data_IF_705322681031
#
_entry.id   IF_705322681031
#
_cell.length_a   1.000
_cell.length_b   1.000
_cell.length_c   1.000
_cell.angle_alpha   90.00
_cell.angle_beta   90.00
_cell.angle_gamma   90.00
#
_symmetry.space_group_name_H-M   'P 1'
#
loop_
_entity.id
_entity.type
_entity.pdbx_description
1 polymer ?
#
# COMPACT_ATOMS: atom_id res chain seq x y z
N UNK A 1 8.59 -22.09 -5.72
CA UNK A 1 8.97 -21.07 -5.79
C UNK A 1 8.54 -19.90 -5.73
N UNK A 2 8.58 -18.68 -5.16
CA UNK A 2 7.67 -17.61 -5.50
C UNK A 2 8.07 -16.96 -6.95
N UNK A 3 6.82 -16.93 -7.14
CA UNK A 3 7.52 -15.53 -8.56
C UNK A 3 7.25 -14.21 -7.79
N UNK A 4 7.64 -12.64 -8.86
CA UNK A 4 7.37 -11.49 -8.72
C UNK A 4 6.22 -11.49 -8.59
N UNK A 5 5.27 -11.50 -9.08
CA UNK A 5 4.08 -11.07 -8.65
C UNK A 5 3.20 -11.12 -7.40
N UNK A 6 3.85 -12.89 -7.33
CA UNK A 6 3.21 -13.48 -5.71
C UNK A 6 4.12 -12.99 -4.32
N UNK A 7 5.35 -12.83 -4.64
CA UNK A 7 6.34 -11.63 -3.63
C UNK A 7 5.91 -10.03 -3.69
N UNK A 8 5.55 -9.84 -4.33
CA UNK A 8 4.85 -8.38 -4.43
C UNK A 8 3.68 -8.58 -4.00
N UNK A 9 2.53 -9.40 -4.20
CA UNK A 9 1.07 -9.37 -3.20
C UNK A 9 1.36 -9.64 -1.77
N UNK A 10 2.58 -10.79 -1.24
CA UNK A 10 2.80 -11.07 -0.14
C UNK A 10 2.98 -9.80 0.94
N UNK A 11 4.44 -8.85 0.31
CA UNK A 11 4.55 -7.94 0.74
C UNK A 11 3.89 -6.95 0.91
N UNK A 12 3.23 -6.57 0.09
CA UNK A 12 1.91 -5.94 -0.08
C UNK A 12 1.16 -5.95 0.90
N UNK A 13 0.86 -6.74 1.01
CA UNK A 13 -0.63 -7.92 2.05
C UNK A 13 0.02 -7.74 3.29
N UNK A 14 1.06 -8.67 3.87
CA UNK A 14 2.36 -7.42 4.89
C UNK A 14 2.32 -6.56 5.76
N UNK A 15 2.55 -5.54 4.61
CA UNK A 15 2.30 -4.16 4.84
C UNK A 15 0.90 -4.01 5.11
N UNK A 16 0.33 -4.17 4.90
CA UNK A 16 -1.55 -3.81 5.00
C UNK A 16 -1.97 -4.43 6.19
N UNK A 17 -1.64 -5.49 6.36
CA UNK A 17 -2.49 -6.30 7.72
C UNK A 17 -1.36 -6.08 8.61
N UNK A 18 -0.11 -5.77 8.48
CA UNK A 18 0.78 -5.61 9.86
C UNK A 18 0.65 -4.36 10.21
N UNK A 19 0.45 -3.15 9.54
CA UNK A 19 0.41 -1.85 10.06
C UNK A 19 -1.06 -1.71 10.92
N UNK A 20 -2.12 -2.78 10.54
CA UNK A 20 -3.61 -2.75 10.64
C UNK A 20 -3.44 -2.99 12.33
N UNK A 21 -2.68 -4.24 12.43
CA UNK A 21 -2.82 -5.24 13.76
C UNK A 21 -1.88 -4.13 14.85
N UNK A 22 -0.52 -3.60 14.13
CA UNK A 22 0.44 -2.33 14.80
C UNK A 22 -0.93 -1.15 15.19
N UNK A 23 -1.84 -0.47 14.59
CA UNK A 23 -3.35 0.10 14.95
C UNK A 23 -3.64 -0.35 15.96
N UNK A 24 -3.85 -1.47 15.99
CA UNK A 24 -4.98 -1.51 16.90
C UNK A 24 -4.01 -2.16 18.56
N UNK A 25 -3.29 -2.39 18.14
CA UNK A 25 -2.06 -2.56 19.64
C UNK A 25 -2.08 -1.12 20.08
N UNK A 26 -1.44 0.14 19.26
CA UNK A 26 -0.86 0.88 19.79
C UNK A 26 -1.89 1.77 19.72
N UNK A 27 -3.18 1.99 19.64
CA UNK A 27 -4.02 2.85 19.64
C UNK A 27 -3.77 4.32 19.55
N UNK A 28 -4.10 4.97 20.45
CA UNK A 28 -3.36 6.86 20.43
C UNK A 28 -1.51 6.81 20.27
N UNK A 29 -1.31 5.82 20.73
CA UNK A 29 0.38 6.06 20.26
C UNK A 29 0.58 6.18 18.76
N UNK A 30 -0.35 4.98 17.89
CA UNK A 30 -0.21 5.51 16.60
C UNK A 30 -0.62 6.39 16.15
N UNK A 31 -1.66 7.44 16.05
CA UNK A 31 -1.82 8.31 15.88
C UNK A 31 -0.80 9.64 15.94
N UNK A 32 -0.53 9.47 17.38
CA UNK A 32 0.39 10.47 17.53
C UNK A 32 1.77 10.29 16.92
N UNK A 33 2.35 9.32 16.75
CA UNK A 33 3.47 9.15 15.88
C UNK A 33 2.97 9.14 14.03
N UNK A 34 1.30 8.99 13.26
CA UNK A 34 1.61 9.17 12.48
C UNK A 34 1.18 10.86 12.18
N UNK A 35 0.71 11.62 12.93
CA UNK A 35 0.54 12.78 12.84
C UNK A 35 2.35 13.97 13.33
N UNK A 36 3.08 13.29 14.40
CA UNK A 36 3.93 14.10 14.66
C UNK A 36 5.94 13.50 13.88
N UNK A 37 5.48 12.21 13.07
CA UNK A 37 7.06 11.30 13.01
C UNK A 37 6.78 11.21 11.68
N UNK A 38 5.36 10.72 11.12
CA UNK A 38 5.19 9.83 9.64
C UNK A 38 4.88 11.30 8.89
N UNK A 39 3.66 12.19 9.14
CA UNK A 39 3.25 12.95 8.05
C UNK A 39 3.39 14.30 8.96
N UNK A 40 4.52 15.05 9.40
CA UNK A 40 4.85 15.96 9.89
C UNK A 40 4.97 17.42 9.38
N UNK A 41 4.29 18.60 9.71
CA UNK A 41 4.13 20.03 9.20
C UNK A 41 4.96 20.00 7.73
N UNK A 42 6.01 20.13 7.85
CA UNK A 42 6.70 20.30 6.63
C UNK A 42 7.39 18.72 5.54
N UNK A 43 7.16 18.88 4.87
CA UNK A 43 7.15 17.17 4.13
C UNK A 43 8.40 16.61 4.31
N UNK A 44 8.80 15.83 5.25
CA UNK A 44 9.88 14.57 5.87
C UNK A 44 10.79 14.20 4.21
N UNK A 45 11.86 14.17 4.72
CA UNK A 45 12.71 13.92 3.31
C UNK A 45 12.84 12.05 2.89
N UNK A 46 12.24 11.58 3.91
CA UNK A 46 12.29 10.28 3.52
C UNK A 46 11.36 10.07 2.88
N UNK A 47 9.60 10.80 2.41
CA UNK A 47 8.37 10.59 2.15
C UNK A 47 9.34 10.41 0.40
N UNK A 48 10.07 11.83 0.64
CA UNK A 48 10.45 11.65 -1.44
C UNK A 48 10.87 10.57 -1.60
N UNK A 49 12.31 9.27 -1.11
CA UNK A 49 12.55 7.72 -1.08
C UNK A 49 11.27 7.38 -1.06
N UNK A 50 10.05 7.29 -0.26
CA UNK A 50 9.31 6.63 -0.79
C UNK A 50 8.43 6.34 -1.81
N UNK A 51 7.76 7.97 -1.96
CA UNK A 51 7.87 8.34 -3.21
C UNK A 51 8.18 7.30 -4.67
N UNK A 52 9.31 7.97 -4.76
CA UNK A 52 10.24 7.35 -5.73
C UNK A 52 10.35 6.03 -5.81
N UNK A 53 10.31 5.06 -4.69
CA UNK A 53 10.35 3.76 -4.79
C UNK A 53 8.75 3.34 -5.07
N UNK A 54 7.68 4.25 -4.78
CA UNK A 54 6.69 3.45 -4.89
C UNK A 54 6.22 3.79 -6.50
N UNK A 55 6.77 4.93 -7.38
CA UNK A 55 6.67 5.05 -8.72
C UNK A 55 7.70 4.12 -9.39
N UNK A 56 8.53 3.90 -8.91
CA UNK A 56 9.41 2.32 -9.77
C UNK A 56 9.42 1.63 -9.72
N UNK A 57 8.26 0.82 -8.32
CA UNK A 57 7.71 -0.13 -8.58
C UNK A 57 6.48 -0.57 -9.14
N UNK A 58 5.61 0.65 -8.95
CA UNK A 58 4.76 0.74 -10.14
C UNK A 58 4.72 0.57 -11.31
N UNK A 59 6.21 1.24 -11.98
CA UNK A 59 6.53 1.05 -13.39
C UNK A 59 7.27 -0.41 -13.93
N UNK A 60 8.02 -0.78 -13.08
CA UNK A 60 8.57 -2.20 -12.69
C UNK A 60 7.68 -3.43 -12.77
N UNK A 61 6.76 -3.21 -11.81
CA UNK A 61 5.48 -3.97 -11.82
C UNK A 61 5.20 -4.03 -13.31
N UNK A 62 4.55 -2.98 -13.81
CA UNK A 62 4.12 -3.15 -15.21
C UNK A 62 4.76 -3.32 -16.25
N UNK A 63 6.40 -3.07 -16.50
CA UNK A 63 7.53 -3.56 -17.48
C UNK A 63 6.83 -5.36 -17.17
N UNK A 64 6.98 -6.08 -16.07
CA UNK A 64 6.91 -7.26 -15.56
C UNK A 64 5.67 -7.98 -16.31
N UNK A 65 4.35 -7.10 -16.52
CA UNK A 65 3.51 -7.36 -17.03
C UNK A 65 3.39 -8.04 -18.57
N UNK A 66 4.49 -7.05 -18.74
CA UNK A 66 4.98 -7.02 -20.38
C UNK A 66 5.66 -8.58 -20.78
N UNK A 67 6.75 -8.96 -19.65
CA UNK A 67 7.72 -9.67 -19.83
C UNK A 67 7.77 -10.67 -19.10
N UNK A 68 6.33 -11.27 -18.62
CA UNK A 68 6.19 -12.56 -18.09
C UNK A 68 4.54 -13.23 -18.42
N UNK A 69 4.70 -14.33 -18.24
CA UNK A 69 3.37 -15.29 -18.97
C UNK A 69 2.44 -15.12 -17.94
N UNK A 70 2.44 -15.14 -16.72
CA UNK A 70 1.26 -14.87 -15.68
C UNK A 70 0.19 -14.46 -15.65
N UNK A 71 -0.81 -15.35 -15.63
CA UNK A 71 -2.07 -15.25 -15.81
C UNK A 71 -2.80 -14.17 -14.77
N UNK A 72 -3.04 -13.56 -15.26
CA UNK A 72 -4.28 -12.26 -15.02
C UNK A 72 -2.32 -11.05 -13.68
N UNK A 73 -1.30 -10.92 -14.10
CA UNK A 73 -0.47 -10.52 -13.92
C UNK A 73 -0.90 -8.93 -13.95
N UNK A 74 -1.72 -8.63 -14.82
CA UNK A 74 -2.24 -7.29 -14.77
C UNK A 74 -3.02 -6.21 -13.62
N UNK A 75 -4.12 -7.72 -12.89
CA UNK A 75 -4.46 -6.95 -11.77
C UNK A 75 -4.01 -6.56 -10.76
N UNK A 76 -2.42 -7.07 -10.44
CA UNK A 76 -1.93 -6.87 -9.26
C UNK A 76 -1.43 -5.34 -9.88
N UNK A 77 -1.02 -5.38 -10.98
CA UNK A 77 -0.42 -4.05 -11.48
C UNK A 77 -1.23 -2.96 -11.56
N UNK A 78 -2.70 -3.07 -11.95
CA UNK A 78 -3.88 -1.97 -11.51
C UNK A 78 -3.64 -1.95 -10.21
N UNK A 79 -3.84 -2.83 -9.10
CA UNK A 79 -4.14 -2.73 -7.42
C UNK A 79 -3.21 -1.87 -6.85
N UNK A 80 -2.09 -2.43 -7.53
CA UNK A 80 -0.55 -1.08 -7.74
C UNK A 80 -0.71 0.10 -7.99
N UNK A 81 -1.18 0.44 -9.23
CA UNK A 81 -1.69 1.74 -9.25
C UNK A 81 -2.39 2.22 -8.98
N UNK A 82 -3.47 2.18 -8.27
CA UNK A 82 -4.09 2.57 -7.71
C UNK A 82 -3.37 3.14 -5.57
N UNK A 83 -2.64 2.96 -5.46
CA UNK A 83 -2.11 2.91 -4.46
C UNK A 83 -1.22 4.01 -4.60
N UNK A 84 -0.66 4.54 -5.88
CA UNK A 84 0.22 5.33 -6.82
C UNK A 84 -1.08 6.84 -6.64
N UNK A 85 -2.43 6.82 -6.87
CA UNK A 85 -3.20 7.91 -6.47
C UNK A 85 -2.77 8.36 -5.39
N UNK A 86 -2.63 7.70 -4.10
CA UNK A 86 -2.61 8.40 -3.45
C UNK A 86 -1.22 8.77 -2.85
N UNK A 87 -0.27 7.92 -3.33
CA UNK A 87 1.27 8.67 -3.63
C UNK A 87 1.56 9.66 -4.54
N UNK A 88 0.88 10.37 -5.53
CA UNK A 88 0.35 11.27 -6.39
C UNK A 88 0.08 12.41 -5.49
N UNK A 89 -0.96 12.42 -4.61
CA UNK A 89 -1.42 13.17 -3.57
C UNK A 89 -0.94 13.75 -2.27
N UNK A 90 0.48 12.81 -2.04
CA UNK A 90 1.68 13.33 -1.46
C UNK A 90 2.76 13.68 -1.69
N UNK A 91 2.96 13.06 -3.16
CA UNK A 91 3.86 13.90 -3.40
C UNK A 91 3.70 15.46 -4.29
N UNK A 92 2.79 15.64 -4.51
CA UNK A 92 2.39 17.13 -5.42
C UNK A 92 1.11 18.15 -3.89
N UNK A 93 0.67 17.47 -3.56
CA UNK A 93 -0.57 17.62 -2.48
C UNK A 93 -0.58 17.76 -1.23
N UNK A 94 0.68 17.79 -0.60
CA UNK A 94 1.72 17.46 0.68
C UNK A 94 0.27 17.82 1.63
N UNK A 95 0.21 19.32 1.54
CA UNK A 95 -0.12 19.85 2.61
C UNK A 95 -1.95 19.60 2.38
N UNK A 96 -2.55 19.33 1.58
CA UNK A 96 -3.84 18.62 1.63
C UNK A 96 -3.90 17.53 2.00
N UNK A 97 -3.07 16.48 1.85
CA UNK A 97 -3.13 15.10 1.92
C UNK A 97 -2.64 15.12 3.69
N UNK A 98 -1.70 15.85 4.09
CA UNK A 98 -1.89 16.30 5.56
C UNK A 98 -2.46 16.22 6.60
N UNK A 99 -3.77 17.45 5.73
CA UNK A 99 -5.17 17.81 6.36
C UNK A 99 -6.03 16.58 6.24
N UNK A 100 -6.04 15.40 5.38
CA UNK A 100 -6.85 14.41 5.21
C UNK A 100 -6.72 13.62 6.00
N UNK A 101 -5.29 13.03 6.29
CA UNK A 101 -4.05 11.87 6.88
C UNK A 101 -5.23 13.01 8.81
N UNK A 102 -5.29 14.26 8.99
CA UNK A 102 -5.75 14.56 10.49
C UNK A 102 -7.07 14.47 10.51
N UNK A 103 -7.78 14.69 9.27
CA UNK A 103 -9.25 14.43 9.60
C UNK A 103 -9.23 12.88 9.68
N UNK A 104 -9.03 12.04 8.90
CA UNK A 104 -8.85 10.64 9.19
C UNK A 104 -8.94 10.04 10.56
N UNK A 105 -7.95 10.59 11.27
CA UNK A 105 -7.11 10.31 12.77
C UNK A 105 -8.58 11.08 13.50
N UNK A 106 -9.01 12.44 13.21
CA UNK A 106 -10.34 12.91 13.75
C UNK A 106 -10.75 12.42 13.86
N UNK A 107 -11.82 11.64 12.95
CA UNK A 107 -12.80 11.18 12.74
C UNK A 107 -12.89 9.38 13.07
N UNK A 108 -13.95 8.68 14.30
CA UNK A 108 -13.92 7.71 14.35
C UNK A 108 -14.50 6.70 13.12
N UNK A 109 -15.57 7.23 12.37
CA UNK A 109 -16.18 6.86 11.43
C UNK A 109 -15.00 6.40 10.05
N UNK A 110 -14.45 7.73 9.99
CA UNK A 110 -13.72 7.64 8.74
C UNK A 110 -12.32 6.94 9.06
N UNK A 111 -11.87 7.22 10.19
CA UNK A 111 -10.78 5.88 10.65
C UNK A 111 -10.73 4.61 10.54
N UNK A 112 -12.96 4.06 11.00
CA UNK A 112 -12.63 2.72 10.73
C UNK A 112 -12.99 2.44 9.05
N UNK A 113 -13.73 3.60 8.71
CA UNK A 113 -13.88 3.01 7.09
C UNK A 113 -12.05 2.67 6.56
N UNK A 114 -11.61 3.56 6.77
CA UNK A 114 -10.41 3.47 5.92
C UNK A 114 -9.59 2.23 6.25
N UNK A 115 -9.14 1.71 7.64
CA UNK A 115 -8.94 0.42 8.10
C UNK A 115 -9.61 -0.66 7.36
N UNK A 116 -10.67 -0.51 7.32
CA UNK A 116 -11.51 -1.89 6.80
C UNK A 116 -11.43 -1.84 5.31
N UNK A 117 -11.30 -0.79 4.49
CA UNK A 117 -10.97 -0.62 2.87
C UNK A 117 -9.54 -0.84 3.09
N UNK A 118 -8.23 -0.66 3.78
CA UNK A 118 -7.09 -1.18 3.25
C UNK A 118 -6.67 -2.66 3.66
N UNK A 119 -7.75 -3.26 5.03
CA UNK A 119 -8.26 -4.42 5.66
C UNK A 119 -8.39 -5.47 4.55
N UNK A 120 -9.60 -4.96 3.78
CA UNK A 120 -10.36 -5.78 2.51
C UNK A 120 -8.86 -5.44 1.51
N UNK A 121 -8.93 -4.43 0.98
CA UNK A 121 -7.65 -4.41 -0.07
C UNK A 121 -6.23 -5.24 0.18
N UNK A 122 -5.84 -5.87 1.43
CA UNK A 122 -4.84 -6.35 1.64
C UNK A 122 -5.13 -7.67 1.44
N UNK A 123 -6.56 -8.15 2.10
CA UNK A 123 -7.12 -9.68 1.77
C UNK A 123 -6.98 -10.12 0.12
N UNK A 124 -7.73 -9.08 -0.18
CA UNK A 124 -7.56 -9.60 -1.86
C UNK A 124 -6.23 -9.70 -2.43
N UNK A 125 -5.14 -8.45 -2.26
CA UNK A 125 -3.78 -8.87 -2.29
C UNK A 125 -3.10 -9.87 -2.15
N UNK A 126 -3.57 -10.16 -0.68
CA UNK A 126 -2.99 -11.65 -0.11
C UNK A 126 -3.38 -13.01 -1.40
N UNK A 127 -4.94 -13.06 -1.12
CA UNK A 127 -5.31 -14.06 -2.17
C UNK A 127 -4.93 -14.18 -3.69
N UNK A 128 -4.50 -12.72 -4.08
CA UNK A 128 -3.71 -12.90 -5.61
C UNK A 128 -2.39 -13.73 -5.49
N UNK A 129 -2.11 -13.45 -4.47
CA UNK A 129 -0.54 -13.88 -4.29
C UNK A 129 -0.28 -15.37 -3.98
N UNK A 130 -1.48 -16.06 -3.81
CA UNK A 130 -1.52 -17.21 -3.60
C UNK A 130 -2.08 -17.73 -5.25
N UNK A 131 -2.86 -16.99 -5.55
CA UNK A 131 -3.34 -17.19 -6.81
C UNK A 131 -2.41 -17.62 -7.99
N UNK A 132 -0.94 -16.69 -8.17
CA UNK A 132 0.32 -16.38 -8.66
C UNK A 132 1.03 -17.61 -8.02
N UNK A 133 0.86 -17.60 -6.99
CA UNK A 133 2.34 -18.89 -6.35
C UNK A 133 1.46 -20.23 -7.27
N UNK A 134 0.34 -20.37 -6.66
CA UNK A 134 -0.34 -21.71 -7.46
C UNK A 134 0.03 -22.12 -8.85
N UNK A 135 0.13 -21.08 -9.85
CA UNK A 135 0.37 -21.28 -11.18
C UNK A 135 1.98 -21.86 -11.36
N UNK A 136 2.73 -20.75 -10.92
CA UNK A 136 3.89 -21.61 -10.35
C UNK A 136 3.95 -22.97 -10.61
N UNK A 137 3.42 -23.52 -10.12
CA UNK A 137 2.83 -25.17 -9.17
C UNK A 137 2.27 -26.31 -10.36
N UNK A 138 1.52 -25.44 -11.41
CA UNK A 138 0.65 -26.13 -12.22
C UNK A 138 1.41 -26.23 -13.60
N UNK A 139 2.49 -25.95 -13.59
CA UNK A 139 3.39 -25.88 -15.14
C UNK A 139 4.72 -26.30 -14.53
#
# INVERSE_FOLDING_TARGET
>A
MLNYFSCLCFIWAAVGLGSRLLIVRLGERWKDWEEHSAYTESRPKWLYAADLLAVAVVAFTWYMVWKTEITGAWIAALLLSLVLIKVCAQMYRYNSFRKFIQRVLGDRKLFRAVNWSVGGFSAVVLALGVYYMLQLIRV
#
